data_IF_984381841867
#
_entry.id   IF_984381841867
#
_cell.length_a   1.000
_cell.length_b   1.000
_cell.length_c   1.000
_cell.angle_alpha   90.00
_cell.angle_beta   90.00
_cell.angle_gamma   90.00
#
_symmetry.space_group_name_H-M   'P 1'
#
loop_
_entity.id
_entity.type
_entity.pdbx_description
1 polymer ?
#
# COMPACT_ATOMS: atom_id res chain seq x y z
N UNK A 1 -11.80 -10.49 -17.71
CA UNK A 1 -10.90 -9.79 -16.14
C UNK A 1 -11.29 -9.45 -15.10
N UNK A 2 -12.94 -9.02 -15.43
CA UNK A 2 -13.30 -8.40 -13.95
C UNK A 2 -13.78 -9.25 -13.36
N UNK A 3 -14.24 -10.54 -13.47
CA UNK A 3 -14.55 -12.00 -12.71
C UNK A 3 -13.80 -12.23 -11.60
N UNK A 4 -12.50 -12.66 -12.69
CA UNK A 4 -11.39 -13.28 -11.66
C UNK A 4 -10.66 -12.33 -10.37
N UNK A 5 -10.62 -11.15 -10.52
CA UNK A 5 -10.30 -9.84 -9.82
C UNK A 5 -11.30 -10.32 -7.98
N UNK A 6 -12.85 -10.48 -8.30
CA UNK A 6 -13.45 -10.35 -7.16
C UNK A 6 -13.55 -11.75 -6.83
N UNK A 7 -13.45 -13.08 -7.68
CA UNK A 7 -12.87 -14.42 -7.12
C UNK A 7 -11.79 -14.26 -5.67
N UNK A 8 -10.56 -13.56 -6.53
CA UNK A 8 -9.55 -13.36 -5.68
C UNK A 8 -9.72 -12.66 -4.59
N UNK A 9 -10.36 -11.58 -4.29
CA UNK A 9 -10.50 -10.71 -3.21
C UNK A 9 -11.33 -11.80 -2.45
N UNK A 10 -12.40 -12.53 -2.65
CA UNK A 10 -13.00 -12.94 -1.71
C UNK A 10 -12.09 -13.89 -0.82
N UNK A 11 -10.83 -15.17 -1.51
CA UNK A 11 -10.14 -15.63 -1.62
C UNK A 11 -8.90 -14.87 -0.39
N UNK A 12 -8.76 -13.74 -0.17
CA UNK A 12 -7.94 -13.49 0.51
C UNK A 12 -8.78 -12.97 1.94
N UNK A 13 -9.83 -12.48 1.63
CA UNK A 13 -10.84 -12.04 2.70
C UNK A 13 -10.83 -13.39 3.41
N UNK A 14 -10.94 -14.31 3.10
CA UNK A 14 -11.48 -15.97 3.14
C UNK A 14 -9.67 -16.39 4.17
N UNK A 15 -8.64 -16.14 3.51
CA UNK A 15 -7.33 -16.47 4.52
C UNK A 15 -7.38 -15.10 5.63
N UNK A 16 -7.87 -14.34 5.37
CA UNK A 16 -7.27 -13.51 6.57
C UNK A 16 -8.29 -13.71 7.55
N UNK A 17 -9.47 -14.13 7.44
CA UNK A 17 -10.64 -14.61 8.59
C UNK A 17 -10.12 -15.50 8.75
N UNK A 18 -9.56 -16.93 8.60
CA UNK A 18 -9.07 -18.00 8.60
C UNK A 18 -7.84 -17.89 9.67
N UNK A 19 -6.88 -17.17 9.24
CA UNK A 19 -5.59 -16.74 10.30
C UNK A 19 -6.16 -16.51 10.87
N UNK A 20 -6.98 -14.90 11.78
CA UNK A 20 -7.44 -14.38 12.66
C UNK A 20 -8.36 -15.74 13.04
N UNK A 21 -8.76 -16.15 13.09
CA UNK A 21 -9.70 -17.49 13.87
C UNK A 21 -8.43 -18.30 14.33
N UNK A 22 -7.34 -18.79 13.93
CA UNK A 22 -6.41 -19.40 14.30
C UNK A 22 -5.52 -18.65 15.35
N UNK A 23 -5.14 -17.70 14.91
CA UNK A 23 -4.66 -16.79 16.11
C UNK A 23 -5.25 -17.03 17.23
N UNK A 24 -6.51 -16.23 17.10
CA UNK A 24 -7.41 -16.46 19.04
C UNK A 24 -7.41 -17.76 19.38
N UNK A 25 -7.21 -18.91 18.53
CA UNK A 25 -7.13 -19.73 19.18
C UNK A 25 -5.76 -20.16 19.77
N UNK A 26 -4.90 -20.24 18.98
CA UNK A 26 -3.34 -19.73 19.85
C UNK A 26 -3.11 -19.17 21.28
N UNK A 27 -4.08 -18.05 21.16
CA UNK A 27 -4.00 -17.34 22.68
C UNK A 27 -5.04 -18.04 23.06
N UNK A 28 -5.78 -18.14 22.94
CA UNK A 28 -6.85 -19.17 24.08
C UNK A 28 -6.18 -20.00 25.33
N UNK A 29 -5.07 -21.35 23.92
CA UNK A 29 -4.60 -22.10 24.41
C UNK A 29 -3.22 -22.16 25.39
N UNK A 30 -2.90 -20.81 25.59
CA UNK A 30 -1.62 -20.49 25.85
C UNK A 30 -1.70 -19.27 26.97
N UNK A 31 -0.89 -19.47 28.49
CA UNK A 31 -1.14 -18.06 29.45
C UNK A 31 -0.31 -17.08 28.74
N UNK A 32 0.98 -17.38 28.38
CA UNK A 32 1.86 -16.31 28.02
C UNK A 32 1.35 -15.82 26.47
N UNK A 33 0.90 -16.34 25.52
CA UNK A 33 0.36 -15.91 24.67
C UNK A 33 -0.91 -14.64 24.68
N UNK A 34 -1.79 -15.29 26.01
CA UNK A 34 -2.52 -14.00 26.81
C UNK A 34 -2.27 -13.02 27.34
N UNK A 35 -0.75 -12.66 27.90
CA UNK A 35 -0.18 -12.27 28.78
C UNK A 35 0.63 -11.25 28.00
N UNK A 36 1.28 -11.82 26.49
CA UNK A 36 1.52 -10.77 25.81
C UNK A 36 0.48 -10.37 24.62
N UNK A 37 -0.25 -10.60 24.50
CA UNK A 37 -1.58 -9.86 23.73
C UNK A 37 -1.76 -8.78 24.73
N UNK A 38 -1.89 -8.52 26.00
CA UNK A 38 -2.70 -7.71 26.81
C UNK A 38 -1.19 -6.49 27.19
N UNK A 39 0.23 -6.90 27.03
CA UNK A 39 1.50 -6.33 26.62
C UNK A 39 1.33 -5.62 25.45
N UNK A 40 0.96 -6.31 24.37
CA UNK A 40 0.97 -5.19 23.08
C UNK A 40 -0.12 -4.79 22.80
N UNK A 41 -0.94 -4.86 23.55
CA UNK A 41 -1.95 -3.57 23.58
C UNK A 41 -1.99 -2.52 24.27
N UNK A 42 -1.18 -2.84 25.37
CA UNK A 42 -0.50 -1.23 26.05
C UNK A 42 0.83 -0.66 25.26
N UNK A 43 1.09 -1.57 24.82
CA UNK A 43 2.25 -0.87 23.74
C UNK A 43 2.14 -0.07 22.82
N UNK A 44 1.12 -0.94 21.99
CA UNK A 44 0.91 -0.41 20.50
C UNK A 44 -0.64 -0.19 20.32
N UNK A 45 -0.78 1.35 21.11
CA UNK A 45 -2.31 1.85 21.18
C UNK A 45 -2.96 1.97 19.94
N UNK A 46 -2.43 2.22 18.93
CA UNK A 46 -2.81 2.94 17.47
C UNK A 46 -2.75 1.92 16.37
N UNK A 47 -2.06 0.26 17.19
CA UNK A 47 -2.47 -0.53 16.10
C UNK A 47 -3.77 -1.47 16.54
N UNK A 48 -4.87 -1.63 15.54
CA UNK A 48 -6.10 -2.53 15.61
C UNK A 48 -5.83 -3.46 16.02
N UNK A 49 -6.37 -4.05 17.46
CA UNK A 49 -6.93 -5.08 17.99
C UNK A 49 -6.83 -6.02 17.22
N UNK A 50 -7.26 -6.32 16.04
CA UNK A 50 -7.52 -7.32 15.41
C UNK A 50 -5.73 -8.04 14.75
N UNK A 51 -5.31 -6.90 14.09
CA UNK A 51 -4.10 -6.78 13.33
C UNK A 51 -3.06 -7.57 14.64
N UNK A 52 -3.37 -6.97 15.67
CA UNK A 52 -2.04 -7.33 16.92
C UNK A 52 -2.24 -9.11 16.89
N UNK A 53 -3.86 -10.03 16.88
CA UNK A 53 -4.33 -11.05 17.12
C UNK A 53 -3.68 -11.64 16.40
N UNK A 54 -3.93 -10.85 14.84
CA UNK A 54 -3.76 -11.66 13.82
C UNK A 54 -1.79 -12.18 13.87
N UNK A 55 -1.06 -11.75 14.43
CA UNK A 55 0.27 -12.37 14.17
C UNK A 55 1.13 -13.30 14.81
N UNK A 56 0.00 -14.05 15.88
CA UNK A 56 -0.04 -14.89 16.30
C UNK A 56 0.00 -16.08 15.48
N UNK A 57 -0.64 -16.30 14.84
CA UNK A 57 -0.82 -17.39 13.72
C UNK A 57 0.31 -17.46 12.89
N UNK A 58 0.69 -16.24 12.37
CA UNK A 58 1.84 -15.69 11.39
C UNK A 58 3.51 -15.78 11.71
N UNK A 59 3.71 -16.21 12.97
CA UNK A 59 5.03 -16.42 13.18
C UNK A 59 4.89 -18.25 13.07
N UNK A 60 5.53 -18.95 12.49
CA UNK A 60 5.47 -20.40 12.32
C UNK A 60 6.13 -21.06 13.25
N UNK A 61 4.69 -22.14 13.56
CA UNK A 61 4.85 -22.97 14.91
C UNK A 61 6.19 -23.95 14.63
N UNK A 62 6.83 -23.94 15.76
CA UNK A 62 8.27 -24.44 15.52
C UNK A 62 9.59 -23.88 15.82
N UNK A 63 9.66 -22.42 15.40
CA UNK A 63 10.34 -21.76 15.77
C UNK A 63 10.81 -21.21 17.32
N UNK A 64 11.74 -21.04 18.20
CA UNK A 64 12.19 -20.59 19.39
C UNK A 64 11.85 -19.38 20.13
N UNK A 65 11.95 -18.81 18.72
CA UNK A 65 11.73 -16.84 18.47
C UNK A 65 10.47 -16.14 18.10
N UNK A 66 9.19 -17.22 18.02
CA UNK A 66 7.93 -17.13 18.49
C UNK A 66 7.45 -15.19 18.90
N UNK A 67 7.74 -15.59 20.13
CA UNK A 67 7.55 -14.31 20.88
C UNK A 67 8.00 -12.76 20.27
N UNK A 68 9.43 -12.88 19.81
CA UNK A 68 10.17 -11.83 19.75
C UNK A 68 9.89 -11.23 17.88
N UNK A 69 9.43 -12.22 17.86
CA UNK A 69 8.77 -11.91 15.88
C UNK A 69 7.36 -11.09 16.08
N UNK A 70 6.65 -11.94 17.31
CA UNK A 70 4.91 -10.80 17.46
C UNK A 70 5.38 -10.04 18.14
N UNK A 71 6.50 -9.63 19.00
CA UNK A 71 6.88 -8.05 19.66
C UNK A 71 7.23 -7.19 18.20
N UNK A 72 8.02 -7.57 17.58
CA UNK A 72 8.93 -6.70 16.76
C UNK A 72 8.10 -6.10 15.67
N UNK A 73 7.11 -6.99 15.26
CA UNK A 73 6.33 -6.96 14.35
C UNK A 73 4.88 -5.65 14.25
N UNK A 74 4.83 -5.92 16.05
CA UNK A 74 3.49 -5.29 16.65
C UNK A 74 4.19 -3.49 16.50
N UNK A 75 5.79 -3.83 17.11
CA UNK A 75 6.07 -2.34 17.64
C UNK A 75 6.35 -2.03 16.08
N UNK A 76 6.90 -2.36 14.73
CA UNK A 76 7.11 -1.83 13.64
C UNK A 76 5.48 -1.63 13.25
N UNK A 77 4.47 -2.32 13.61
CA UNK A 77 3.12 -1.61 12.93
C UNK A 77 2.59 -0.02 13.95
N UNK A 78 2.97 -0.09 15.00
CA UNK A 78 2.88 1.09 15.56
C UNK A 78 3.70 1.91 15.53
N UNK A 79 5.05 2.20 14.95
CA UNK A 79 5.83 3.24 15.00
C UNK A 79 5.73 3.67 13.15
N UNK A 80 4.69 2.64 12.33
CA UNK A 80 4.18 3.23 11.16
C UNK A 80 3.26 3.83 11.47
N UNK A 81 2.07 3.63 12.40
CA UNK A 81 0.97 4.25 12.60
C UNK A 81 1.23 5.60 13.31
N UNK A 82 2.30 5.90 13.93
CA UNK A 82 2.80 7.18 14.78
C UNK A 82 3.52 7.67 13.68
N UNK A 83 4.10 7.55 12.87
CA UNK A 83 5.04 7.54 12.00
C UNK A 83 4.79 7.50 10.52
N UNK A 84 3.37 7.90 9.95
CA UNK A 84 3.33 8.05 8.68
C UNK A 84 4.02 8.38 7.69
N UNK A 85 4.61 7.20 6.70
CA UNK A 85 5.25 8.25 5.89
C UNK A 85 4.93 9.17 5.22
N UNK A 86 6.28 10.64 4.78
CA UNK A 86 5.49 11.53 4.33
C UNK A 86 5.67 11.12 2.77
N UNK A 87 4.18 12.04 2.47
CA UNK A 87 4.27 10.98 0.81
C UNK A 87 5.42 12.08 -0.22
N UNK A 88 6.16 10.90 -0.57
CA UNK A 88 7.37 11.22 -1.85
C UNK A 88 6.38 11.99 -2.83
N UNK A 89 7.08 13.10 -2.92
CA UNK A 89 6.20 13.52 -4.14
C UNK A 89 7.08 13.64 -5.27
N UNK A 90 6.41 13.05 -6.53
CA UNK A 90 6.72 12.52 -7.47
C UNK A 90 7.35 13.85 -8.47
N UNK A 91 7.78 14.37 -9.51
CA UNK A 91 8.05 15.05 -10.30
C UNK A 91 6.73 15.51 -11.30
N UNK A 92 5.65 14.34 -11.22
CA UNK A 92 4.61 14.63 -11.59
C UNK A 92 3.88 15.38 -10.78
N UNK A 93 3.81 15.43 -9.18
CA UNK A 93 3.00 16.18 -8.55
C UNK A 93 3.45 17.46 -8.42
N UNK A 94 4.87 18.08 -8.87
CA UNK A 94 5.45 19.55 -9.45
C UNK A 94 4.51 19.76 -11.03
N UNK A 95 4.41 19.15 -11.97
CA UNK A 95 3.80 19.25 -13.03
C UNK A 95 2.12 19.41 -12.77
N UNK A 96 1.78 18.69 -12.10
CA UNK A 96 0.14 18.94 -11.25
C UNK A 96 0.23 19.88 -10.55
N UNK A 97 0.70 21.18 -10.02
CA UNK A 97 0.74 22.83 -9.09
C UNK A 97 -1.03 22.45 -9.20
N UNK A 98 -1.65 22.98 -7.89
CA UNK A 98 -2.75 23.97 -7.81
C UNK A 98 -3.50 24.55 -9.03
N UNK A 99 -2.37 25.20 -9.34
CA UNK A 99 -2.69 26.29 -10.64
C UNK A 99 -3.09 25.50 -12.02
N UNK A 100 -1.93 24.19 -12.45
CA UNK A 100 -2.22 23.23 -13.50
C UNK A 100 -3.86 23.13 -13.32
N UNK A 101 -3.94 22.46 -11.87
CA UNK A 101 -5.21 21.13 -11.46
C UNK A 101 -6.49 22.45 -12.14
N UNK A 102 -6.34 23.91 -12.16
CA UNK A 102 -7.30 24.68 -11.72
C UNK A 102 -7.89 24.38 -14.06
N UNK A 103 -6.39 24.62 -15.00
CA UNK A 103 -6.98 24.23 -15.91
C UNK A 103 -7.50 22.98 -16.17
N UNK A 104 -6.93 22.41 -15.86
CA UNK A 104 -7.11 20.71 -16.27
C UNK A 104 -7.10 19.62 -15.17
N UNK A 105 -8.13 18.70 -14.82
CA UNK A 105 -8.05 17.87 -14.10
C UNK A 105 -7.36 16.95 -14.49
N UNK A 106 -6.71 15.80 -13.82
CA UNK A 106 -6.00 14.54 -13.92
C UNK A 106 -7.28 13.72 -14.75
N UNK A 107 -7.95 13.64 -14.36
CA UNK A 107 -9.66 12.82 -14.47
C UNK A 107 -10.16 13.39 -15.77
N UNK A 108 -9.80 14.98 -16.34
CA UNK A 108 -10.00 15.27 -17.49
C UNK A 108 -9.61 14.76 -18.60
N UNK A 109 -8.17 15.37 -18.27
CA UNK A 109 -6.99 14.43 -19.27
C UNK A 109 -7.36 13.16 -19.48
N UNK A 110 -7.30 12.36 -18.70
CA UNK A 110 -7.49 11.09 -18.72
C UNK A 110 -8.54 10.23 -19.49
N UNK A 111 -10.03 11.57 -19.97
CA UNK A 111 -10.97 11.58 -20.41
C UNK A 111 -10.87 11.95 -21.93
N UNK A 112 -10.06 12.42 -22.07
CA UNK A 112 -9.69 12.84 -23.82
C UNK A 112 -8.55 12.15 -24.10
N UNK A 113 -9.13 11.35 -25.22
CA UNK A 113 -7.73 10.46 -25.59
C UNK A 113 -6.52 11.00 -26.05
N UNK A 114 -7.07 12.13 -26.80
CA UNK A 114 -6.92 12.41 -27.85
C UNK A 114 -5.69 13.88 -27.07
N UNK A 115 -5.75 14.51 -26.08
CA UNK A 115 -5.10 15.33 -25.62
C UNK A 115 -4.10 14.30 -24.67
N UNK A 116 -4.64 13.07 -24.13
CA UNK A 116 -3.82 12.06 -23.03
C UNK A 116 -2.57 12.06 -24.02
N UNK A 117 -2.63 11.10 -24.98
CA UNK A 117 -1.57 11.10 -26.37
C UNK A 117 -0.66 12.19 -26.18
N UNK A 118 -1.41 13.68 -26.57
CA UNK A 118 -0.45 14.09 -26.84
C UNK A 118 0.24 14.76 -25.40
N UNK A 119 -0.09 14.57 -24.32
CA UNK A 119 0.66 14.89 -23.35
C UNK A 119 1.96 13.97 -22.73
N UNK A 120 1.60 12.89 -23.02
CA UNK A 120 2.18 11.56 -22.93
C UNK A 120 3.65 11.88 -23.95
N UNK A 121 3.58 11.64 -25.21
CA UNK A 121 4.01 12.52 -26.34
C UNK A 121 5.27 13.34 -25.88
N UNK A 122 4.54 14.73 -25.30
CA UNK A 122 5.44 15.67 -25.19
C UNK A 122 6.52 15.48 -24.07
N UNK A 123 5.96 14.54 -23.15
CA UNK A 123 6.57 14.46 -21.87
C UNK A 123 7.52 13.06 -22.03
N UNK A 124 7.25 12.48 -23.19
CA UNK A 124 8.53 11.22 -23.43
C UNK A 124 9.13 11.95 -24.79
N UNK A 125 9.31 13.16 -25.46
CA UNK A 125 9.90 13.85 -26.32
C UNK A 125 10.94 14.73 -25.12
N UNK A 126 10.55 14.94 -23.78
CA UNK A 126 11.43 15.83 -23.22
C UNK A 126 11.97 14.70 -22.32
N UNK A 127 12.01 13.71 -21.76
CA UNK A 127 13.18 12.31 -21.56
C UNK A 127 14.12 12.34 -22.14
N UNK A 128 13.62 11.60 -23.60
CA UNK A 128 14.38 11.80 -25.02
C UNK A 128 15.49 12.87 -25.08
N UNK A 129 15.34 14.29 -24.69
CA UNK A 129 15.90 15.13 -25.03
C UNK A 129 16.86 15.55 -23.86
N UNK A 130 16.50 15.14 -22.56
CA UNK A 130 17.02 15.71 -21.34
C UNK A 130 17.53 14.66 -20.34
N UNK A 131 17.43 13.01 -20.70
CA UNK A 131 17.90 12.50 -20.06
C UNK A 131 19.32 11.27 -20.54
N UNK A 132 19.84 11.70 -21.78
CA UNK A 132 20.83 11.50 -22.66
C UNK A 132 20.71 9.98 -22.78
N UNK A 133 21.33 8.84 -22.14
CA UNK A 133 21.20 7.69 -23.25
C UNK A 133 20.70 6.61 -22.57
N UNK A 134 20.31 6.94 -21.47
CA UNK A 134 19.21 5.33 -20.79
C UNK A 134 17.77 6.41 -20.70
N UNK A 135 17.26 6.79 -21.14
CA UNK A 135 15.84 7.39 -21.28
C UNK A 135 14.82 5.64 -20.55
N UNK A 136 14.35 6.08 -19.57
CA UNK A 136 13.26 5.12 -19.70
C UNK A 136 12.34 4.46 -20.55
N UNK A 137 11.99 3.23 -20.89
CA UNK A 137 11.00 2.69 -21.67
C UNK A 137 10.03 3.32 -22.23
N UNK A 138 9.47 4.00 -23.48
CA UNK A 138 8.42 4.79 -23.18
C UNK A 138 7.07 4.06 -22.75
N UNK A 139 6.67 2.16 -22.71
CA UNK A 139 5.68 1.96 -22.11
C UNK A 139 5.85 1.53 -20.55
N UNK A 140 7.11 1.89 -20.16
CA UNK A 140 7.01 1.71 -18.48
C UNK A 140 6.56 2.77 -18.14
N UNK A 141 7.14 4.12 -18.93
CA UNK A 141 7.44 5.78 -18.81
C UNK A 141 5.69 5.94 -18.57
N UNK A 142 5.11 5.52 -19.69
CA UNK A 142 3.30 5.69 -19.86
C UNK A 142 2.28 5.03 -19.04
N UNK A 143 3.10 3.67 -18.31
CA UNK A 143 1.99 2.67 -17.18
C UNK A 143 2.58 3.93 -15.90
N UNK A 144 3.83 4.51 -15.54
CA UNK A 144 4.02 5.69 -14.65
C UNK A 144 2.89 6.57 -14.73
N UNK A 145 2.69 7.12 -15.58
CA UNK A 145 2.21 8.97 -15.94
C UNK A 145 0.45 7.92 -15.78
N UNK A 146 0.20 7.11 -15.86
CA UNK A 146 -1.25 6.03 -15.75
C UNK A 146 -1.34 5.74 -14.64
N UNK A 147 -0.60 5.42 -14.42
CA UNK A 147 -0.79 4.87 -12.27
C UNK A 147 -1.22 6.17 -11.52
N UNK A 148 -0.15 7.19 -11.67
CA UNK A 148 -0.51 8.65 -10.99
C UNK A 148 -1.20 8.92 -11.29
N UNK A 149 -1.85 9.26 -12.67
CA UNK A 149 -3.22 10.02 -12.77
C UNK A 149 -4.17 9.42 -11.73
N UNK A 150 -4.36 7.96 -12.11
CA UNK A 150 -5.33 7.18 -11.26
C UNK A 150 -5.27 7.20 -9.68
N UNK A 151 -4.24 7.31 -9.32
CA UNK A 151 -4.30 7.75 -7.74
C UNK A 151 -4.60 8.88 -7.48
N UNK A 152 -4.13 9.92 -8.18
CA UNK A 152 -5.43 11.37 -7.93
C UNK A 152 -6.48 11.52 -8.00
N UNK A 153 -7.06 10.52 -8.88
CA UNK A 153 -8.52 10.56 -9.45
C UNK A 153 -9.45 9.55 -8.26
N UNK A 154 -8.46 8.48 -7.67
CA UNK A 154 -9.50 7.70 -6.49
C UNK A 154 -9.25 8.35 -5.07
N UNK A 155 -8.36 9.21 -4.99
CA UNK A 155 -8.32 10.17 -3.36
C UNK A 155 -9.74 11.25 -3.91
N UNK A 156 -11.09 10.57 -3.30
CA UNK A 156 -12.08 11.49 -3.12
C UNK A 156 -12.39 11.68 -1.03
#
# INVERSE_FOLDING_TARGET
MQNTMGELEKMVEKILENKYKDSLKIIRMSKTSRELLEELKKECPHVPEKEIISLFKSVAAGTKMVDSAIIAAAHNMEYNATHPSKHEKTWLDDLFTKEARKIIKPKELMKDKKLYKEFIDYISKLEEKYDGNEPPDIAIFRRRITAFLKEKVKKK
#
